data_IF_926203488829
#
_entry.id   IF_926203488829
#
_cell.length_a   1.000
_cell.length_b   1.000
_cell.length_c   1.000
_cell.angle_alpha   90.00
_cell.angle_beta   90.00
_cell.angle_gamma   90.00
#
_symmetry.space_group_name_H-M   'P 1'
#
loop_
_entity.id
_entity.type
_entity.pdbx_description
1 polymer ?
#
# COMPACT_ATOMS: atom_id res chain seq x y z
N UNK A 1 -14.95 -10.92 7.69
CA UNK A 1 -15.30 -10.80 6.09
C UNK A 1 -13.27 -10.72 6.07
N UNK A 2 -13.17 -11.62 5.37
CA UNK A 2 -11.72 -12.32 5.29
C UNK A 2 -11.07 -11.85 4.05
N UNK A 3 -11.53 -12.07 2.95
CA UNK A 3 -11.25 -11.66 1.35
C UNK A 3 -10.36 -10.03 0.91
N UNK A 4 -11.24 -9.34 1.81
CA UNK A 4 -10.40 -8.03 1.71
C UNK A 4 -9.15 -8.03 2.06
N UNK A 5 -9.55 -8.53 3.63
CA UNK A 5 -8.02 -8.93 4.41
C UNK A 5 -6.68 -9.39 3.60
N UNK A 6 -7.20 -10.71 3.24
CA UNK A 6 -6.39 -11.44 2.25
C UNK A 6 -5.63 -10.68 1.28
N UNK A 7 -6.50 -10.08 0.36
CA UNK A 7 -6.62 -8.99 -0.83
C UNK A 7 -5.41 -8.36 -0.39
N UNK A 8 -5.89 -7.34 0.32
CA UNK A 8 -5.07 -6.40 1.11
C UNK A 8 -3.68 -6.68 1.34
N UNK A 9 -3.23 -8.18 1.76
CA UNK A 9 -2.31 -8.67 2.27
C UNK A 9 -1.15 -9.02 1.56
N UNK A 10 -1.91 -9.48 -0.02
CA UNK A 10 -1.62 -9.75 -1.43
C UNK A 10 -0.78 -8.87 -1.85
N UNK A 11 -1.16 -7.47 -1.58
CA UNK A 11 -0.97 -5.85 -2.63
C UNK A 11 0.54 -6.23 -1.17
N UNK A 12 0.28 -6.03 -0.18
CA UNK A 12 1.68 -5.94 0.33
C UNK A 12 2.68 -6.62 0.30
N UNK A 13 2.58 -8.24 -0.25
CA UNK A 13 3.31 -8.91 -0.71
C UNK A 13 3.91 -8.64 -1.75
N UNK A 14 2.80 -8.38 -2.51
CA UNK A 14 3.39 -7.81 -3.85
C UNK A 14 4.11 -6.91 -3.86
N UNK A 15 4.02 -5.70 -2.93
CA UNK A 15 5.11 -4.25 -3.04
C UNK A 15 6.36 -4.93 -2.46
N UNK A 16 6.65 -5.41 -1.09
CA UNK A 16 7.63 -6.28 -0.61
C UNK A 16 8.34 -6.61 -1.44
N UNK A 17 7.95 -7.90 -2.35
CA UNK A 17 8.41 -8.84 -3.37
C UNK A 17 8.84 -7.56 -4.25
N UNK A 18 8.15 -6.76 -4.83
CA UNK A 18 9.25 -5.81 -5.96
C UNK A 18 10.46 -4.97 -5.61
N UNK A 19 10.22 -4.64 -4.49
CA UNK A 19 11.32 -3.59 -3.60
C UNK A 19 12.33 -4.45 -3.62
N UNK A 20 12.14 -5.92 -3.08
CA UNK A 20 13.21 -7.17 -2.63
C UNK A 20 13.94 -7.41 -4.47
N UNK A 21 13.12 -7.24 -5.26
CA UNK A 21 13.61 -7.64 -6.41
C UNK A 21 14.38 -6.43 -6.94
N UNK A 22 14.87 -5.34 -6.12
CA UNK A 22 15.57 -4.01 -6.72
C UNK A 22 16.79 -4.21 -6.01
N UNK A 23 16.92 -5.11 -5.22
CA UNK A 23 18.03 -5.50 -4.34
C UNK A 23 18.82 -4.36 -3.18
N UNK A 24 17.63 -3.46 -3.12
CA UNK A 24 17.48 -2.18 -2.19
C UNK A 24 18.16 -1.14 -2.83
N UNK A 25 18.18 -0.82 -4.37
CA UNK A 25 18.67 -0.38 -5.34
C UNK A 25 17.16 1.07 -5.47
N UNK A 26 16.28 0.53 -5.72
CA UNK A 26 15.07 1.85 -5.45
C UNK A 26 14.73 2.11 -3.69
N UNK A 27 15.64 2.51 -3.39
CA UNK A 27 15.93 2.94 -1.96
C UNK A 27 14.21 4.29 -2.14
N UNK A 28 13.71 4.81 -0.34
CA UNK A 28 12.91 5.82 -0.58
C UNK A 28 13.37 7.11 -0.75
N UNK A 29 14.63 7.47 -0.70
CA UNK A 29 15.39 8.39 -1.78
C UNK A 29 14.77 8.63 -3.10
N UNK A 30 15.43 7.77 -3.84
CA UNK A 30 15.32 7.49 -5.26
C UNK A 30 13.83 7.34 -5.69
N UNK A 31 13.01 6.55 -4.72
CA UNK A 31 11.67 6.71 -4.88
C UNK A 31 10.64 7.36 -4.74
N UNK A 32 11.40 8.62 -4.02
CA UNK A 32 10.49 9.82 -3.82
C UNK A 32 10.97 11.10 -4.50
N UNK A 33 11.51 10.80 -5.71
CA UNK A 33 11.84 11.53 -6.71
C UNK A 33 10.63 12.44 -7.90
N UNK A 34 10.59 13.44 -8.17
CA UNK A 34 9.01 14.11 -8.79
C UNK A 34 9.17 13.32 -10.06
N UNK A 35 10.29 13.43 -10.79
CA UNK A 35 10.56 13.09 -12.23
C UNK A 35 10.80 11.40 -12.24
N UNK A 36 11.04 11.16 -13.39
CA UNK A 36 11.38 9.56 -14.00
C UNK A 36 12.66 9.09 -13.42
N UNK A 37 12.48 8.18 -13.01
CA UNK A 37 13.76 7.63 -12.56
C UNK A 37 14.51 7.13 -13.83
N UNK A 38 16.01 7.78 -14.36
CA UNK A 38 16.78 7.21 -15.25
C UNK A 38 16.68 5.57 -15.37
N UNK A 39 17.33 5.14 -14.20
CA UNK A 39 16.98 3.67 -14.72
C UNK A 39 15.59 3.23 -14.68
N UNK A 40 15.08 2.75 -16.35
CA UNK A 40 13.98 2.35 -16.78
C UNK A 40 13.63 0.81 -15.82
N UNK A 41 14.11 0.36 -15.14
CA UNK A 41 13.70 -0.68 -14.24
C UNK A 41 13.36 -0.21 -13.26
N UNK A 42 13.45 0.08 -12.74
CA UNK A 42 13.69 0.90 -11.32
C UNK A 42 12.58 1.80 -11.02
N UNK A 43 12.28 3.04 -12.52
CA UNK A 43 11.07 3.13 -12.67
C UNK A 43 9.85 2.77 -12.60
N UNK A 44 9.88 1.37 -13.77
CA UNK A 44 9.31 0.47 -14.05
C UNK A 44 8.29 -0.25 -12.67
N UNK A 45 9.14 -0.34 -11.50
CA UNK A 45 9.32 -0.96 -10.81
C UNK A 45 8.18 0.20 -10.09
N UNK A 46 9.17 1.69 -9.50
CA UNK A 46 8.34 2.43 -8.77
C UNK A 46 6.87 2.31 -9.22
N UNK A 47 6.67 2.54 -10.43
CA UNK A 47 5.15 2.44 -10.70
C UNK A 47 4.34 1.04 -10.55
N UNK A 48 4.70 -0.26 -10.77
CA UNK A 48 4.03 -1.26 -10.67
C UNK A 48 3.65 -1.69 -8.96
N UNK A 49 4.91 -0.85 -8.27
CA UNK A 49 4.66 -0.57 -7.03
C UNK A 49 3.38 0.19 -6.65
N UNK A 50 2.88 1.66 -7.82
CA UNK A 50 1.65 2.65 -7.54
C UNK A 50 0.62 2.11 -7.73
N UNK A 51 0.93 1.28 -9.06
CA UNK A 51 -0.41 0.58 -8.81
C UNK A 51 -0.75 -1.07 -7.74
N UNK A 52 0.33 -1.76 -7.62
CA UNK A 52 -0.28 -2.46 -6.02
C UNK A 52 -0.92 -1.32 -4.83
N UNK A 53 -0.33 -0.49 -4.95
CA UNK A 53 -0.67 0.66 -3.64
C UNK A 53 -2.05 1.00 -3.77
N UNK A 54 -2.16 1.66 -4.57
CA UNK A 54 -3.70 1.63 -5.22
C UNK A 54 -4.64 0.73 -4.96
N UNK A 55 -4.33 -0.64 -5.39
CA UNK A 55 -5.16 -1.91 -4.99
C UNK A 55 -4.78 -2.26 -3.80
N UNK A 56 -4.28 -2.16 -3.25
CA UNK A 56 -4.18 -2.19 -1.56
C UNK A 56 -5.38 -1.17 -1.05
N UNK A 57 -4.98 0.28 -1.38
CA UNK A 57 -6.03 1.30 -0.43
C UNK A 57 -7.45 0.95 -0.95
N UNK A 58 -7.88 0.50 -1.79
CA UNK A 58 -8.72 -0.05 -2.41
C UNK A 58 -9.45 -1.08 -1.90
N UNK A 59 -8.67 -1.92 -1.09
CA UNK A 59 -9.24 -3.49 -0.36
C UNK A 59 -9.56 -2.62 0.95
N UNK A 60 -8.42 -1.76 1.96
CA UNK A 60 -8.69 -1.31 3.00
C UNK A 60 -10.03 -0.55 2.66
N UNK A 61 -10.24 0.47 2.09
CA UNK A 61 -11.19 0.75 1.55
C UNK A 61 -13.08 -0.35 1.60
N UNK A 62 -13.12 -0.90 1.46
CA UNK A 62 -13.66 -2.35 1.12
C UNK A 62 -14.65 -2.80 2.72
N UNK A 63 -13.37 -2.64 3.71
CA UNK A 63 -13.51 -2.40 5.08
C UNK A 63 -13.90 -1.76 5.62
N UNK A 64 -15.45 -1.75 5.93
CA UNK A 64 -16.31 -0.93 6.95
C UNK A 64 -15.58 -0.41 8.51
N UNK A 65 -15.19 0.58 8.59
CA UNK A 65 -14.78 0.81 9.65
C UNK A 65 -15.90 1.06 10.48
N UNK A 66 -16.88 0.60 10.53
CA UNK A 66 -17.95 -0.29 11.66
C UNK A 66 -17.98 -1.90 11.72
N UNK A 67 -16.86 -2.44 10.88
CA UNK A 67 -17.08 -3.73 10.96
C UNK A 67 -16.28 -4.12 12.31
N UNK A 68 -16.59 -5.20 13.05
CA UNK A 68 -15.75 -5.52 14.25
C UNK A 68 -14.76 -5.80 14.11
N UNK A 69 -14.36 -6.38 13.43
CA UNK A 69 -12.70 -6.49 12.63
C UNK A 69 -12.12 -5.55 12.76
N UNK A 70 -12.14 -4.36 12.19
CA UNK A 70 -11.76 -2.83 11.99
C UNK A 70 -11.72 -2.48 13.22
N UNK A 71 -13.02 -2.48 14.51
CA UNK A 71 -12.77 -1.52 15.43
C UNK A 71 -11.77 -2.39 16.28
N UNK A 72 -12.18 -3.73 16.33
CA UNK A 72 -10.93 -4.39 17.40
C UNK A 72 -9.22 -4.82 16.71
N UNK A 73 -8.77 -4.50 15.34
CA UNK A 73 -7.57 -4.07 15.02
C UNK A 73 -7.63 -2.69 14.04
N UNK A 74 -7.53 -1.57 14.53
CA UNK A 74 -7.25 -0.01 14.11
C UNK A 74 -6.46 -0.23 13.01
N UNK A 75 -5.51 -0.83 13.33
CA UNK A 75 -4.01 -0.98 12.23
C UNK A 75 -4.41 -0.79 10.77
N UNK A 76 -5.56 -1.86 10.39
CA UNK A 76 -5.96 -1.99 9.16
C UNK A 76 -6.27 -0.84 8.65
N UNK A 77 -6.72 0.38 9.12
CA UNK A 77 -6.97 1.91 8.52
C UNK A 77 -5.97 2.65 9.11
N UNK A 78 -4.73 2.15 9.44
CA UNK A 78 -3.86 3.19 10.10
C UNK A 78 -3.32 4.04 8.83
N UNK A 79 -3.55 5.38 8.98
CA UNK A 79 -3.41 6.43 8.30
C UNK A 79 -4.68 6.46 7.01
N UNK A 80 -5.70 5.86 6.81
CA UNK A 80 -6.60 5.73 5.53
C UNK A 80 -6.81 6.98 5.17
N UNK A 81 -7.01 7.78 5.87
CA UNK A 81 -7.87 9.04 4.83
C UNK A 81 -6.35 9.60 4.08
N UNK A 82 -5.27 9.55 4.17
CA UNK A 82 -4.22 10.72 3.73
C UNK A 82 -3.90 9.09 2.67
N UNK A 83 -4.22 7.59 3.04
CA UNK A 83 -4.10 6.67 1.88
C UNK A 83 -5.15 6.65 0.69
N UNK A 84 -5.85 7.12 1.04
CA UNK A 84 -6.99 7.52 0.17
C UNK A 84 -6.97 8.62 -0.50
N UNK A 85 -6.37 9.85 -0.59
CA UNK A 85 -5.60 10.98 -1.46
C UNK A 85 -4.37 10.71 -2.01
N UNK A 86 -3.52 9.50 -1.59
CA UNK A 86 -2.70 9.28 -2.34
C UNK A 86 -3.02 8.28 -3.52
N UNK A 87 -4.21 7.41 -3.35
CA UNK A 87 -4.47 6.53 -4.25
C UNK A 87 -5.45 7.04 -5.36
N UNK A 88 -5.97 8.97 -4.89
CA UNK A 88 -6.54 9.47 -6.19
C UNK A 88 -5.73 10.04 -6.90
N UNK A 89 -4.63 10.54 -6.20
CA UNK A 89 -3.70 11.11 -7.58
C UNK A 89 -2.99 9.72 -8.38
N UNK A 90 -2.36 8.50 -8.30
CA UNK A 90 -2.22 7.38 -8.57
C UNK A 90 -3.04 7.32 -10.26
N UNK A 91 -4.14 6.69 -9.60
CA UNK A 91 -5.10 6.63 -10.46
C UNK A 91 -5.74 7.54 -11.69
N UNK A 92 -5.42 9.24 -11.06
CA UNK A 92 -6.08 10.27 -11.90
C UNK A 92 -7.78 10.38 -11.49
N UNK A 93 -8.19 9.98 -10.65
CA UNK A 93 -9.97 9.81 -10.11
C UNK A 93 -9.71 11.37 -9.87
N UNK A 94 -11.12 11.96 -10.55
CA UNK A 94 -11.25 13.26 -10.65
C UNK A 94 -10.34 14.24 -11.48
N UNK A 95 -10.05 13.97 -12.59
CA UNK A 95 -9.22 14.73 -14.01
C UNK A 95 -8.39 15.92 -13.45
N UNK A 96 -7.88 15.25 -12.29
CA UNK A 96 -6.46 16.26 -11.73
C UNK A 96 -5.41 15.60 -12.59
N UNK A 97 -5.16 17.12 -12.81
CA UNK A 97 -3.44 17.29 -13.60
C UNK A 97 -2.59 17.48 -13.05
N UNK A 98 -2.63 17.13 -11.24
CA UNK A 98 -2.48 17.11 -10.01
C UNK A 98 -0.96 16.17 -10.29
N UNK A 99 0.39 16.30 -10.27
CA UNK A 99 1.59 15.54 -10.46
C UNK A 99 0.99 13.98 -9.13
N UNK A 100 1.75 13.36 -9.59
CA UNK A 100 1.87 12.70 -8.24
C UNK A 100 2.66 12.36 -7.57
N UNK A 101 2.62 12.55 -6.12
CA UNK A 101 3.81 12.90 -5.13
C UNK A 101 4.50 11.58 -4.71
N UNK A 102 4.88 11.56 -5.69
CA UNK A 102 5.96 10.39 -5.39
C UNK A 102 6.55 10.24 -3.62
N UNK A 103 6.80 11.20 -3.62
CA UNK A 103 7.59 11.12 -1.97
C UNK A 103 6.47 10.67 -1.00
N UNK A 104 5.19 11.40 -0.90
CA UNK A 104 4.20 10.55 -0.30
C UNK A 104 3.92 9.24 -0.44
N UNK A 105 4.02 8.83 -1.14
CA UNK A 105 3.79 7.12 -1.62
C UNK A 105 5.00 6.50 -1.39
N UNK A 106 5.89 6.87 -1.26
CA UNK A 106 7.67 5.88 -0.64
C UNK A 106 7.20 6.34 0.29
N UNK A 107 6.82 7.67 1.21
CA UNK A 107 6.24 7.09 2.75
C UNK A 107 5.27 6.33 3.15
N UNK A 108 4.50 6.45 2.58
CA UNK A 108 3.54 5.11 2.72
C UNK A 108 3.78 3.56 2.48
N UNK A 109 4.75 3.67 1.66
CA UNK A 109 5.18 2.08 1.34
C UNK A 109 6.57 1.95 2.59
N UNK A 110 7.19 2.76 2.68
CA UNK A 110 8.63 2.41 3.38
C UNK A 110 7.69 2.47 5.11
N UNK A 111 6.75 3.46 5.39
CA UNK A 111 7.08 3.94 7.16
C UNK A 111 5.58 3.29 7.23
N UNK A 112 4.65 3.59 6.52
CA UNK A 112 3.35 3.38 6.72
C UNK A 112 2.28 2.01 6.94
N UNK A 113 2.83 1.31 5.24
CA UNK A 113 2.25 0.29 4.88
C UNK A 113 2.72 -1.30 6.22
N UNK A 114 4.10 -1.01 6.70
CA UNK A 114 4.60 -2.43 7.72
C UNK A 114 3.66 -2.58 8.78
N UNK A 115 3.10 -1.27 9.24
CA UNK A 115 1.48 -0.84 10.43
C UNK A 115 0.59 -1.84 9.71
N UNK A 116 0.34 -1.24 8.50
CA UNK A 116 -1.21 -2.10 8.13
C UNK A 116 -0.88 -3.46 8.17
N UNK A 117 0.19 -4.22 8.06
CA UNK A 117 0.76 -5.19 7.76
C UNK A 117 0.50 -5.92 8.75
N UNK A 118 1.10 -5.54 9.59
CA UNK A 118 0.68 -6.39 11.33
C UNK A 118 -0.83 -6.08 11.56
N UNK A 119 -1.45 -5.29 11.33
CA UNK A 119 -2.43 -4.97 11.95
C UNK A 119 -4.00 -6.07 10.72
N UNK A 120 -3.26 -6.36 9.78
CA UNK A 120 -4.28 -6.99 8.71
C UNK A 120 -3.83 -8.37 9.62
N UNK A 121 -2.48 -8.85 9.65
CA UNK A 121 -1.85 -10.24 10.12
C UNK A 121 -2.89 -10.83 11.31
N UNK A 122 -2.94 -9.35 12.79
CA UNK A 122 -3.28 -10.20 13.66
C UNK A 122 -4.38 -10.47 13.83
N UNK A 123 -5.25 -9.52 12.56
CA UNK A 123 -6.95 -9.46 12.45
C UNK A 123 -7.69 -11.11 11.89
N UNK A 124 -6.37 -11.78 11.05
CA UNK A 124 -6.53 -12.92 10.51
C UNK A 124 -6.51 -14.10 11.37
N UNK A 125 -4.99 -13.93 12.13
CA UNK A 125 -4.95 -15.18 12.77
C UNK A 125 -5.98 -15.06 13.85
N UNK A 126 -6.57 -14.05 14.72
CA UNK A 126 -7.44 -14.26 15.38
C UNK A 126 -9.02 -14.68 14.74
N UNK A 127 -9.36 -14.95 13.98
CA UNK A 127 -9.96 -15.14 13.28
C UNK A 127 -9.63 -16.91 12.64
N UNK A 128 -8.97 -17.42 12.70
CA UNK A 128 -8.22 -18.59 12.84
C UNK A 128 -7.98 -18.82 11.44
N UNK A 129 -7.29 -17.74 10.71
CA UNK A 129 -6.76 -18.16 9.27
C UNK A 129 -5.55 -17.80 9.24
N UNK A 130 -4.99 -18.74 8.52
CA UNK A 130 -3.32 -18.68 8.23
C UNK A 130 -2.65 -17.32 7.50
N UNK A 131 -2.09 -16.73 8.09
CA UNK A 131 -1.61 -15.37 7.62
C UNK A 131 -0.55 -15.55 7.07
N UNK A 132 0.27 -16.75 6.63
CA UNK A 132 0.87 -17.43 5.56
C UNK A 132 2.37 -16.19 5.66
N UNK A 133 2.95 -15.64 6.84
CA UNK A 133 3.71 -14.77 7.04
C UNK A 133 5.02 -15.98 7.88
#
# INVERSE_FOLDING_TARGET
MAIPLFNALQNIHAISAKLAATNGALTITLFSISEDIPDMNLDNTRDAIGLQFASLVHNLTTIKTTDPIAKAYPDIHYNLKDLIARRNWLIREYETTAPTKWSEIADSVYNVIPTIKNGIIAALEAQGYPSGD
#
